data_IF_640967157223
#
_entry.id   IF_640967157223
#
_cell.length_a   1.000
_cell.length_b   1.000
_cell.length_c   1.000
_cell.angle_alpha   90.00
_cell.angle_beta   90.00
_cell.angle_gamma   90.00
#
_symmetry.space_group_name_H-M   'P 1'
#
loop_
_entity.id
_entity.type
_entity.pdbx_description
1 polymer ?
#
# COMPACT_ATOMS: atom_id res chain seq x y z
N UNK A 1 -46.45 -1.02 62.45
CA UNK A 1 -46.62 0.42 62.95
C UNK A 1 -46.54 1.09 60.87
N UNK A 2 -47.60 1.64 60.54
CA UNK A 2 -47.12 1.78 58.76
C UNK A 2 -47.70 3.98 59.22
N UNK A 3 -47.43 4.45 59.21
CA UNK A 3 -47.92 6.26 59.40
C UNK A 3 -47.89 6.40 57.65
N UNK A 4 -48.97 6.40 56.80
CA UNK A 4 -49.80 7.05 56.00
C UNK A 4 -49.61 8.78 56.07
N UNK A 5 -48.44 9.11 55.19
CA UNK A 5 -48.08 10.22 54.80
C UNK A 5 -48.84 11.12 53.84
N UNK A 6 -49.91 11.59 54.75
CA UNK A 6 -50.60 12.52 54.01
C UNK A 6 -50.24 13.87 53.43
N UNK A 7 -49.34 14.17 52.09
CA UNK A 7 -48.87 15.24 51.74
C UNK A 7 -50.10 16.48 51.39
N UNK A 8 -49.83 17.23 52.31
CA UNK A 8 -51.14 18.59 51.81
C UNK A 8 -49.94 19.18 50.80
N UNK A 9 -50.08 19.83 49.86
CA UNK A 9 -49.85 20.84 49.27
C UNK A 9 -49.37 22.22 49.46
N UNK A 10 -49.15 23.06 50.01
CA UNK A 10 -49.39 24.16 49.95
C UNK A 10 -49.46 25.04 48.59
N UNK A 11 -50.08 25.40 48.09
CA UNK A 11 -50.86 26.45 47.15
C UNK A 11 -50.09 27.90 46.86
N UNK A 12 -48.38 27.62 46.75
CA UNK A 12 -47.95 28.88 46.39
C UNK A 12 -48.14 29.39 45.45
N UNK A 13 -48.73 30.50 45.77
CA UNK A 13 -48.74 31.30 44.63
C UNK A 13 -48.07 32.62 44.01
N UNK A 14 -46.78 32.05 44.46
CA UNK A 14 -45.81 32.92 43.95
C UNK A 14 -45.15 32.95 42.17
N UNK A 15 -45.69 33.37 41.32
CA UNK A 15 -44.99 33.16 39.85
C UNK A 15 -43.45 33.43 40.06
N UNK A 16 -42.95 32.34 39.84
CA UNK A 16 -41.50 32.31 39.73
C UNK A 16 -41.05 32.56 38.37
N UNK A 17 -40.80 33.85 38.66
CA UNK A 17 -40.16 34.57 37.27
C UNK A 17 -38.78 33.78 36.55
N UNK A 18 -39.20 32.31 35.97
CA UNK A 18 -38.19 31.92 35.43
C UNK A 18 -37.60 32.17 33.92
N UNK A 19 -38.35 33.34 33.58
CA UNK A 19 -38.15 34.40 32.47
C UNK A 19 -36.82 35.41 32.99
N UNK A 20 -36.57 35.00 34.12
CA UNK A 20 -35.44 35.79 34.48
C UNK A 20 -34.40 35.20 34.90
N UNK A 21 -34.01 34.10 35.03
CA UNK A 21 -33.64 32.69 35.39
C UNK A 21 -33.31 32.42 33.88
N UNK A 22 -33.87 32.52 33.08
CA UNK A 22 -33.36 31.84 31.91
C UNK A 22 -32.54 33.26 31.11
N UNK A 23 -33.08 34.54 31.35
CA UNK A 23 -31.98 35.68 30.99
C UNK A 23 -31.16 35.56 31.50
N UNK A 24 -30.90 35.32 32.73
CA UNK A 24 -29.21 35.11 33.38
C UNK A 24 -28.72 33.97 33.06
N UNK A 25 -29.20 33.08 32.48
CA UNK A 25 -28.43 31.73 32.41
C UNK A 25 -27.98 32.38 30.34
N UNK A 26 -29.19 32.53 29.58
CA UNK A 26 -28.83 33.01 28.99
C UNK A 26 -27.61 34.04 28.23
N UNK A 27 -27.55 35.39 29.35
CA UNK A 27 -26.35 36.17 29.66
C UNK A 27 -25.30 35.73 30.07
N UNK A 28 -25.03 34.62 30.54
CA UNK A 28 -23.94 33.17 30.47
C UNK A 28 -23.68 32.90 29.24
N UNK A 29 -24.44 32.64 28.55
CA UNK A 29 -23.53 32.19 27.68
C UNK A 29 -23.53 33.13 26.27
N UNK A 30 -23.70 34.34 26.78
CA UNK A 30 -23.26 35.18 25.82
C UNK A 30 -22.37 35.95 26.08
N UNK A 31 -21.83 36.11 27.08
CA UNK A 31 -19.98 36.46 27.50
C UNK A 31 -19.51 35.19 27.41
N UNK A 32 -19.83 34.67 26.80
CA UNK A 32 -18.88 32.66 26.90
C UNK A 32 -18.23 33.39 25.40
N UNK A 33 -19.32 33.77 24.30
CA UNK A 33 -18.94 34.30 22.98
C UNK A 33 -18.02 35.22 23.00
N UNK A 34 -18.05 36.01 24.03
CA UNK A 34 -16.68 37.29 24.32
C UNK A 34 -15.82 36.80 24.82
N UNK A 35 -15.87 35.58 25.84
CA UNK A 35 -14.56 35.64 26.60
C UNK A 35 -13.67 34.83 25.42
N UNK A 36 -13.87 34.58 24.00
CA UNK A 36 -13.53 33.73 23.03
C UNK A 36 -12.35 34.59 22.43
N UNK A 37 -12.08 36.10 22.97
CA UNK A 37 -11.40 36.96 22.56
C UNK A 37 -10.36 37.37 23.37
N UNK A 38 -9.97 36.72 24.73
CA UNK A 38 -8.58 36.75 25.04
C UNK A 38 -8.37 35.65 25.82
N UNK A 39 -8.43 34.43 25.10
CA UNK A 39 -7.96 33.26 25.07
C UNK A 39 -6.77 34.05 23.21
N UNK A 40 -5.51 33.62 23.69
CA UNK A 40 -4.29 33.57 22.66
C UNK A 40 -4.71 32.55 21.59
N UNK A 41 -5.21 32.81 20.19
CA UNK A 41 -5.90 31.75 19.64
C UNK A 41 -4.57 31.13 19.20
N UNK A 42 -4.85 30.08 18.87
CA UNK A 42 -4.41 28.84 18.30
C UNK A 42 -3.10 29.59 17.21
N UNK A 43 -2.08 29.90 17.05
CA UNK A 43 -1.08 30.75 16.59
C UNK A 43 -1.45 29.94 15.14
N UNK A 44 -1.95 30.17 14.48
CA UNK A 44 -2.28 29.42 13.00
C UNK A 44 -1.11 30.15 12.00
N UNK A 45 -0.09 29.44 12.06
CA UNK A 45 0.89 29.55 11.16
C UNK A 45 0.70 30.03 9.70
N UNK A 46 0.86 30.94 9.25
CA UNK A 46 0.90 30.96 7.69
C UNK A 46 1.64 30.45 7.01
N UNK A 47 1.45 29.39 6.14
CA UNK A 47 2.49 28.44 5.60
C UNK A 47 3.86 29.33 4.97
N UNK A 48 4.66 29.05 5.62
CA UNK A 48 6.09 29.94 5.00
C UNK A 48 6.22 29.62 3.47
N UNK A 49 6.36 29.70 2.56
CA UNK A 49 6.92 29.26 1.44
C UNK A 49 8.27 28.74 1.59
N UNK A 50 8.56 27.84 1.46
CA UNK A 50 10.07 26.97 1.42
C UNK A 50 9.89 26.55 2.82
N UNK A 51 9.19 26.18 3.54
CA UNK A 51 8.94 25.52 4.85
C UNK A 51 9.52 23.95 4.79
N UNK A 52 10.80 23.63 4.94
CA UNK A 52 11.27 22.18 5.54
C UNK A 52 10.43 21.60 6.21
N UNK A 53 9.14 20.42 5.80
CA UNK A 53 8.75 20.18 6.70
C UNK A 53 9.15 19.25 7.02
N UNK A 54 8.84 18.80 8.31
CA UNK A 54 9.67 17.85 9.35
C UNK A 54 10.92 18.58 9.99
N UNK A 55 12.05 17.43 10.86
CA UNK A 55 12.87 17.98 11.56
C UNK A 55 14.24 18.30 10.47
N UNK A 56 14.37 19.18 10.16
CA UNK A 56 15.69 20.14 9.34
C UNK A 56 16.77 18.98 9.42
N UNK A 57 17.31 18.08 9.29
CA UNK A 57 18.69 17.53 9.54
C UNK A 57 19.85 18.68 9.10
N UNK A 58 20.00 19.81 8.56
CA UNK A 58 20.71 20.47 8.05
C UNK A 58 20.12 21.94 8.19
N UNK A 59 20.93 22.80 8.74
CA UNK A 59 20.50 24.34 8.95
C UNK A 59 21.20 24.96 7.70
N UNK A 60 20.16 25.77 7.26
CA UNK A 60 20.25 26.51 6.26
C UNK A 60 22.13 27.71 5.97
N UNK A 61 22.85 27.77 6.78
CA UNK A 61 24.35 27.64 7.25
C UNK A 61 24.83 26.41 6.84
N UNK A 62 24.49 25.13 6.73
CA UNK A 62 25.40 24.23 6.60
C UNK A 62 25.73 23.54 7.99
N UNK A 63 25.58 23.94 9.33
CA UNK A 63 25.87 23.58 10.65
C UNK A 63 25.00 22.34 11.07
N UNK A 64 24.72 21.75 11.87
CA UNK A 64 23.99 20.40 12.27
C UNK A 64 22.67 21.75 13.75
N UNK A 65 21.69 21.22 13.35
CA UNK A 65 20.75 21.84 14.11
C UNK A 65 20.77 21.28 15.71
N UNK A 66 20.35 22.36 16.68
CA UNK A 66 21.03 22.19 18.05
C UNK A 66 19.46 22.12 18.82
N UNK A 67 19.58 21.46 19.71
CA UNK A 67 18.05 21.35 20.40
C UNK A 67 17.87 21.85 21.85
N UNK A 68 17.57 23.28 21.87
CA UNK A 68 17.85 24.17 23.22
C UNK A 68 15.90 23.78 23.78
N UNK A 69 16.50 24.91 25.20
CA UNK A 69 15.06 24.27 26.18
C UNK A 69 14.60 25.90 26.25
N UNK A 70 13.82 25.83 26.09
CA UNK A 70 12.40 27.49 26.01
C UNK A 70 12.45 27.50 27.82
N UNK A 71 12.96 28.85 28.43
CA UNK A 71 12.73 29.45 29.61
C UNK A 71 11.75 30.46 29.84
N UNK A 72 11.05 30.57 28.40
CA UNK A 72 10.15 31.37 29.06
C UNK A 72 9.60 31.38 29.89
N UNK A 73 8.60 32.93 30.93
CA UNK A 73 7.37 32.24 31.52
C UNK A 73 6.14 31.79 31.02
N UNK A 74 6.32 31.88 29.59
CA UNK A 74 5.08 31.28 29.16
C UNK A 74 5.27 30.00 28.59
N UNK A 75 6.35 29.12 28.14
CA UNK A 75 6.45 28.60 27.89
C UNK A 75 7.70 27.43 28.69
N UNK A 76 7.68 26.92 30.27
CA UNK A 76 9.00 26.79 30.81
C UNK A 76 9.07 25.48 30.46
N UNK A 77 10.37 24.99 30.05
CA UNK A 77 11.01 23.89 29.82
C UNK A 77 10.35 23.14 28.32
N UNK A 78 9.65 23.81 27.55
CA UNK A 78 9.43 23.45 26.26
C UNK A 78 10.93 23.38 25.32
N UNK A 79 10.93 22.37 24.18
CA UNK A 79 11.66 22.25 23.75
C UNK A 79 12.09 22.55 21.91
N UNK A 80 12.59 23.25 21.18
CA UNK A 80 13.19 23.95 20.40
C UNK A 80 13.97 23.87 19.48
N UNK A 81 14.23 23.16 18.37
CA UNK A 81 15.67 23.10 17.45
C UNK A 81 16.26 25.06 17.10
N UNK A 82 17.03 24.70 17.29
CA UNK A 82 18.14 26.18 16.77
C UNK A 82 19.44 25.93 15.85
N UNK A 83 19.88 26.88 15.58
CA UNK A 83 21.44 26.98 14.98
C UNK A 83 22.21 27.36 16.16
N UNK A 84 23.72 27.15 16.27
CA UNK A 84 24.66 27.83 17.08
C UNK A 84 25.06 28.91 16.54
N UNK A 85 25.02 29.08 15.46
CA UNK A 85 25.45 30.91 14.91
C UNK A 85 23.92 31.46 14.62
N UNK A 86 23.19 31.16 15.23
CA UNK A 86 21.75 31.93 14.98
C UNK A 86 22.39 33.41 15.49
N UNK A 87 23.13 33.78 15.77
CA UNK A 87 23.21 34.99 16.49
C UNK A 87 24.08 36.18 15.10
N UNK A 88 24.67 35.47 14.04
CA UNK A 88 25.24 36.10 13.06
C UNK A 88 24.54 36.90 11.98
N UNK A 89 23.11 37.30 11.95
CA UNK A 89 22.28 37.79 11.31
C UNK A 89 21.61 37.40 10.00
N UNK A 90 22.24 36.25 10.04
CA UNK A 90 21.47 35.28 8.63
C UNK A 90 20.22 34.51 8.80
N UNK A 91 19.55 34.17 7.93
CA UNK A 91 18.44 32.90 8.89
C UNK A 91 18.99 31.61 8.71
N UNK A 92 18.48 31.39 10.10
CA UNK A 92 18.79 30.07 10.96
C UNK A 92 17.40 29.47 10.84
N UNK A 93 17.75 27.74 11.37
CA UNK A 93 16.79 26.84 11.58
C UNK A 93 15.81 27.39 13.10
N UNK A 94 14.81 27.64 13.31
CA UNK A 94 14.30 27.58 14.56
C UNK A 94 12.72 27.25 14.24
N UNK A 95 12.30 25.96 15.00
CA UNK A 95 10.95 25.31 14.77
C UNK A 95 11.16 24.47 16.73
N UNK A 96 10.13 24.66 16.92
CA UNK A 96 9.37 24.15 18.07
C UNK A 96 9.38 22.31 18.09
N UNK A 97 9.87 21.91 18.80
CA UNK A 97 10.06 20.35 18.74
C UNK A 97 9.26 19.45 18.42
N UNK A 98 8.14 19.94 19.75
CA UNK A 98 6.68 19.32 18.96
C UNK A 98 6.13 19.26 17.90
N UNK A 99 6.05 19.97 16.81
CA UNK A 99 5.97 20.76 15.35
C UNK A 99 6.45 19.60 14.72
N UNK A 100 7.93 20.01 14.73
CA UNK A 100 8.73 19.00 14.24
C UNK A 100 8.33 17.52 14.16
N UNK A 101 8.42 17.01 15.47
CA UNK A 101 8.03 15.88 15.29
C UNK A 101 6.80 15.33 15.24
N UNK A 102 5.85 16.39 15.13
CA UNK A 102 4.26 16.06 14.65
C UNK A 102 4.02 16.41 13.19
N UNK A 103 4.92 17.00 12.46
CA UNK A 103 5.06 16.53 11.04
C UNK A 103 5.73 15.52 10.63
N UNK A 104 6.87 15.08 11.26
CA UNK A 104 7.27 13.44 10.98
C UNK A 104 6.42 12.40 10.65
N UNK A 105 5.72 12.70 12.05
CA UNK A 105 4.91 11.44 12.64
C UNK A 105 3.47 11.27 11.64
N UNK A 106 3.01 12.62 11.17
CA UNK A 106 2.16 12.50 10.33
C UNK A 106 2.72 12.57 8.66
N UNK A 107 3.98 12.45 8.32
CA UNK A 107 4.68 11.99 7.02
C UNK A 107 4.89 10.68 7.35
N UNK A 108 5.60 10.19 8.30
CA UNK A 108 5.48 8.62 8.56
C UNK A 108 3.91 8.15 7.99
N UNK A 109 2.97 8.60 8.86
CA UNK A 109 1.88 7.87 8.71
C UNK A 109 1.24 7.58 6.94
N UNK A 110 1.95 9.27 6.81
CA UNK A 110 1.12 9.50 4.69
C UNK A 110 2.28 7.83 4.51
N UNK A 111 3.48 7.84 4.49
CA UNK A 111 4.08 6.74 3.63
C UNK A 111 3.41 5.53 4.09
N UNK A 112 3.08 5.23 5.47
CA UNK A 112 2.64 3.51 5.62
C UNK A 112 0.82 3.81 5.12
N UNK A 113 0.35 4.37 4.65
CA UNK A 113 -1.03 4.54 4.12
C UNK A 113 -0.78 4.20 3.02
N UNK A 114 0.35 4.74 2.02
CA UNK A 114 0.40 4.78 0.64
C UNK A 114 1.02 3.24 0.73
N UNK A 115 2.01 3.23 0.92
CA UNK A 115 2.44 1.40 1.28
C UNK A 115 1.51 0.46 1.39
N UNK A 116 0.55 0.59 2.16
CA UNK A 116 -0.80 -0.29 2.29
C UNK A 116 -1.52 -0.13 1.15
N UNK A 117 -1.77 0.90 0.12
CA UNK A 117 -2.47 1.28 -1.09
C UNK A 117 -1.85 0.49 -2.03
N UNK A 118 -0.27 0.20 -2.26
CA UNK A 118 0.24 -0.60 -3.32
C UNK A 118 -0.15 -2.27 -3.20
N UNK A 119 0.30 -2.37 -1.51
CA UNK A 119 0.24 -3.54 -1.03
C UNK A 119 -1.43 -3.96 -1.75
N UNK A 120 -2.74 -3.52 -1.47
CA UNK A 120 -3.84 -3.51 -1.95
C UNK A 120 -3.87 -4.03 -3.55
N UNK A 121 -3.18 -3.22 -4.14
CA UNK A 121 -3.28 -2.98 -5.70
C UNK A 121 -2.38 -4.14 -5.85
N UNK A 122 -1.56 -4.50 -5.39
CA UNK A 122 -0.39 -5.84 -5.49
C UNK A 122 -1.38 -7.11 -5.32
N UNK A 123 -1.87 -7.01 -4.08
CA UNK A 123 -2.59 -8.31 -3.93
C UNK A 123 -3.87 -8.52 -5.54
N UNK A 124 -4.43 -7.14 -5.90
CA UNK A 124 -5.34 -7.14 -6.49
C UNK A 124 -5.14 -7.96 -8.07
N UNK A 125 -3.77 -7.28 -8.15
CA UNK A 125 -3.02 -7.95 -9.30
C UNK A 125 -2.47 -9.28 -9.33
N UNK A 126 -1.97 -9.91 -8.42
CA UNK A 126 -2.18 -11.32 -7.90
C UNK A 126 -3.02 -12.01 -8.26
N UNK A 127 -4.08 -11.50 -8.14
CA UNK A 127 -5.58 -12.79 -8.40
C UNK A 127 -5.49 -12.66 -9.72
N UNK A 128 -5.30 -11.65 -10.65
CA UNK A 128 -5.93 -11.50 -11.92
C UNK A 128 -4.84 -12.32 -12.14
N UNK A 129 -3.21 -12.21 -11.79
CA UNK A 129 -2.39 -13.28 -12.20
C UNK A 129 -2.44 -14.54 -12.08
N UNK A 130 -3.10 -14.77 -11.29
CA UNK A 130 -3.40 -16.40 -10.68
C UNK A 130 -4.76 -17.06 -11.75
N UNK A 131 -5.56 -15.91 -11.85
CA UNK A 131 -7.23 -16.37 -12.61
C UNK A 131 -6.24 -16.86 -14.10
N UNK A 132 -5.39 -16.21 -14.27
CA UNK A 132 -4.74 -16.13 -15.78
C UNK A 132 -3.74 -17.09 -16.27
N UNK A 133 -3.12 -17.57 -14.45
CA UNK A 133 -1.87 -19.10 -14.80
C UNK A 133 -3.29 -19.66 -15.15
N UNK A 134 -4.43 -20.40 -14.06
CA UNK A 134 -5.26 -21.00 -14.00
C UNK A 134 -5.65 -21.19 -15.57
N UNK A 135 -6.47 -20.21 -16.22
CA UNK A 135 -6.19 -20.57 -17.26
C UNK A 135 -5.85 -21.13 -18.38
N UNK A 136 -4.82 -20.82 -18.25
CA UNK A 136 -3.59 -21.44 -19.33
C UNK A 136 -3.21 -22.71 -19.09
N UNK A 137 -3.30 -22.96 -17.43
CA UNK A 137 -3.28 -24.78 -17.45
C UNK A 137 -4.22 -25.50 -17.44
N UNK A 138 -5.72 -24.92 -17.86
CA UNK A 138 -6.68 -25.37 -18.19
C UNK A 138 -6.69 -25.81 -20.03
N UNK A 139 -5.58 -24.79 -20.56
CA UNK A 139 -5.67 -24.85 -21.64
C UNK A 139 -4.59 -25.34 -22.37
N UNK A 140 -3.61 -25.59 -21.09
CA UNK A 140 -2.26 -26.77 -21.63
C UNK A 140 -2.79 -28.01 -21.73
N UNK A 141 -3.74 -28.72 -20.44
CA UNK A 141 -4.22 -29.83 -20.86
C UNK A 141 -5.30 -30.27 -21.94
N UNK A 142 -6.10 -28.72 -22.12
CA UNK A 142 -7.38 -29.50 -23.09
C UNK A 142 -5.97 -29.81 -24.68
N UNK A 143 -5.32 -29.00 -24.36
CA UNK A 143 -4.31 -28.66 -25.82
C UNK A 143 -3.42 -30.55 -25.44
N UNK A 144 -2.98 -30.74 -24.85
CA UNK A 144 -2.70 -32.26 -24.26
C UNK A 144 -3.60 -33.07 -24.80
N UNK A 145 -4.97 -32.96 -24.31
CA UNK A 145 -5.95 -34.04 -24.83
C UNK A 145 -6.35 -34.12 -26.52
N UNK A 146 -5.99 -32.68 -27.05
CA UNK A 146 -6.22 -32.94 -28.48
C UNK A 146 -4.90 -33.67 -29.12
N UNK A 147 -3.66 -33.15 -28.60
CA UNK A 147 -2.49 -33.98 -29.26
C UNK A 147 -2.79 -35.31 -29.21
N UNK A 148 -2.92 -35.96 -28.00
CA UNK A 148 -3.20 -37.53 -28.31
C UNK A 148 -4.30 -37.88 -29.10
N UNK A 149 -5.53 -37.45 -28.91
CA UNK A 149 -6.43 -37.76 -30.30
C UNK A 149 -5.87 -37.54 -31.99
N UNK A 150 -4.98 -36.59 -32.10
CA UNK A 150 -4.58 -36.44 -33.44
C UNK A 150 -3.95 -37.31 -33.42
N UNK A 151 -3.01 -37.59 -33.06
CA UNK A 151 -2.21 -38.73 -32.70
C UNK A 151 -2.44 -40.32 -32.96
N UNK A 152 -3.81 -40.40 -32.14
CA UNK A 152 -4.64 -41.78 -32.16
C UNK A 152 -4.98 -41.82 -33.48
N UNK A 153 -5.16 -40.69 -34.06
CA UNK A 153 -6.24 -40.47 -35.49
C UNK A 153 -5.34 -40.92 -36.79
N UNK A 154 -3.91 -40.34 -36.71
CA UNK A 154 -2.94 -40.50 -37.61
C UNK A 154 -2.21 -41.84 -37.08
N UNK A 155 -2.25 -42.56 -36.19
CA UNK A 155 -2.23 -44.47 -36.32
C UNK A 155 -3.00 -44.81 -36.98
N UNK A 156 -4.62 -44.48 -36.63
CA UNK A 156 -5.91 -45.25 -37.49
C UNK A 156 -5.50 -44.95 -38.66
N UNK A 157 -5.40 -43.65 -39.64
CA UNK A 157 -4.89 -43.62 -41.09
C UNK A 157 -4.19 -44.36 -41.23
N UNK A 158 -2.97 -44.25 -41.04
CA UNK A 158 -1.62 -45.29 -41.23
C UNK A 158 -2.16 -46.52 -41.74
N UNK A 159 -3.25 -47.33 -40.49
CA UNK A 159 -3.60 -48.83 -40.35
C UNK A 159 -4.73 -48.90 -41.63
N UNK A 160 -5.00 -47.66 -42.24
CA UNK A 160 -6.17 -48.25 -43.32
C UNK A 160 -5.72 -48.10 -44.76
N UNK A 161 -4.45 -47.54 -44.66
CA UNK A 161 -4.14 -47.43 -45.99
C UNK A 161 -2.64 -48.66 -46.27
N UNK A 162 -2.66 -49.43 -45.47
CA UNK A 162 -2.03 -51.49 -45.59
C UNK A 162 -2.46 -52.24 -45.70
N UNK A 163 -3.67 -52.04 -45.98
CA UNK A 163 -5.06 -53.00 -46.20
C UNK A 163 -6.10 -52.80 -47.35
N UNK A 164 -5.36 -52.29 -48.89
CA UNK A 164 -5.86 -52.74 -50.31
C UNK A 164 -5.54 -51.90 -50.91
N UNK A 165 -4.36 -52.20 -51.75
CA UNK A 165 -4.23 -52.03 -53.26
C UNK A 165 -3.93 -53.20 -54.20
N UNK A 166 -5.00 -54.14 -54.72
CA UNK A 166 -4.32 -54.37 -55.79
C UNK A 166 -5.45 -53.50 -56.86
N UNK A 167 -4.69 -52.78 -58.22
CA UNK A 167 -5.27 -52.43 -58.91
C UNK A 167 -5.63 -50.91 -59.76
N UNK A 168 -4.30 -49.74 -60.17
CA UNK A 168 -4.83 -48.91 -61.03
C UNK A 168 -5.88 -49.28 -61.89
N UNK A 169 -6.53 -48.55 -63.20
CA UNK A 169 -6.63 -46.93 -62.75
C UNK A 169 -8.08 -45.83 -63.02
N UNK A 170 -7.70 -44.82 -62.61
CA UNK A 170 -8.79 -43.69 -63.53
C UNK A 170 -10.10 -43.42 -63.09
N UNK A 171 -10.62 -42.24 -62.54
CA UNK A 171 -11.86 -41.68 -62.49
C UNK A 171 -12.25 -40.68 -62.23
N UNK A 172 -11.95 -39.35 -62.57
CA UNK A 172 -11.95 -37.64 -62.09
C UNK A 172 -13.49 -37.63 -62.37
N UNK A 173 -13.96 -36.78 -60.96
CA UNK A 173 -15.01 -36.04 -60.61
C UNK A 173 -15.37 -35.06 -60.19
N UNK A 174 -15.55 -33.71 -59.89
CA UNK A 174 -16.12 -32.94 -60.80
C UNK A 174 -15.75 -31.33 -59.91
N UNK A 175 -15.75 -30.21 -60.16
CA UNK A 175 -15.28 -29.32 -59.35
C UNK A 175 -15.84 -28.78 -58.54
N UNK A 176 -15.37 -28.40 -57.30
CA UNK A 176 -16.00 -27.21 -56.31
C UNK A 176 -14.61 -26.08 -56.11
N UNK A 177 -15.41 -24.92 -56.65
CA UNK A 177 -14.45 -23.38 -56.54
C UNK A 177 -14.56 -23.26 -54.77
N UNK A 178 -13.41 -23.33 -54.01
CA UNK A 178 -13.11 -22.69 -52.78
C UNK A 178 -12.30 -21.89 -52.68
N UNK A 179 -12.88 -20.45 -52.85
CA UNK A 179 -12.45 -19.11 -53.12
C UNK A 179 -10.80 -19.13 -51.82
N UNK A 180 -9.88 -18.67 -52.31
CA UNK A 180 -8.46 -18.30 -51.72
C UNK A 180 -8.82 -17.44 -50.77
N UNK A 181 -8.69 -16.99 -49.49
CA UNK A 181 -9.05 -15.96 -49.02
C UNK A 181 -7.68 -16.41 -47.70
N UNK A 182 -6.78 -15.31 -48.11
CA UNK A 182 -5.53 -14.94 -47.71
C UNK A 182 -5.31 -14.43 -46.00
N UNK A 183 -5.49 -15.47 -45.14
CA UNK A 183 -5.44 -14.85 -44.04
C UNK A 183 -3.89 -15.05 -43.00
N UNK A 184 -3.17 -13.77 -43.41
CA UNK A 184 -1.77 -13.98 -43.14
C UNK A 184 -1.59 -14.03 -41.31
N UNK A 185 -1.43 -15.51 -41.05
CA UNK A 185 -1.05 -15.46 -39.75
C UNK A 185 0.16 -15.18 -39.20
N UNK A 186 0.02 -13.98 -38.29
CA UNK A 186 1.37 -13.61 -37.52
C UNK A 186 1.88 -14.54 -36.56
N UNK A 187 2.65 -15.50 -36.63
CA UNK A 187 3.06 -16.94 -36.31
C UNK A 187 3.95 -16.30 -34.87
N UNK A 188 4.33 -15.00 -34.41
CA UNK A 188 5.88 -14.91 -33.72
C UNK A 188 5.12 -14.49 -32.18
N UNK A 189 3.85 -14.15 -32.32
CA UNK A 189 3.70 -13.65 -30.63
C UNK A 189 3.98 -14.04 -29.52
N UNK A 190 3.26 -15.67 -29.20
CA UNK A 190 3.17 -16.80 -28.56
C UNK A 190 4.10 -17.43 -28.36
N UNK A 191 5.50 -17.46 -28.60
CA UNK A 191 6.42 -18.50 -28.31
C UNK A 191 7.55 -17.58 -27.27
N UNK A 192 6.97 -15.57 -27.98
CA UNK A 192 7.95 -15.01 -27.35
C UNK A 192 7.53 -14.52 -25.79
N UNK A 193 5.98 -14.76 -25.61
CA UNK A 193 4.96 -14.49 -24.16
C UNK A 193 5.56 -16.29 -23.51
N UNK A 194 6.14 -17.21 -23.87
CA UNK A 194 6.56 -18.23 -23.12
C UNK A 194 7.46 -17.80 -22.35
N UNK A 195 8.56 -17.85 -23.54
CA UNK A 195 9.98 -17.91 -23.09
C UNK A 195 10.45 -16.50 -21.92
N UNK A 196 9.40 -15.49 -22.24
CA UNK A 196 8.81 -14.21 -20.95
C UNK A 196 8.56 -14.85 -19.62
N UNK A 197 7.42 -15.82 -19.91
CA UNK A 197 6.70 -16.41 -18.49
C UNK A 197 8.02 -16.72 -17.91
N UNK A 198 8.86 -18.01 -18.49
CA UNK A 198 9.84 -18.93 -18.13
C UNK A 198 10.89 -18.29 -17.07
N UNK A 199 11.59 -17.05 -17.98
CA UNK A 199 12.38 -15.71 -17.41
C UNK A 199 11.56 -15.13 -16.30
N UNK A 200 10.49 -14.75 -15.92
CA UNK A 200 9.89 -14.32 -15.11
C UNK A 200 9.88 -15.43 -13.75
N UNK A 201 9.65 -16.32 -14.30
CA UNK A 201 9.65 -17.63 -13.05
C UNK A 201 10.93 -17.77 -12.14
N UNK A 202 11.98 -17.94 -13.22
CA UNK A 202 13.66 -18.26 -12.62
C UNK A 202 13.98 -16.87 -11.72
N UNK A 203 13.94 -15.78 -12.32
CA UNK A 203 13.88 -14.34 -11.39
C UNK A 203 12.49 -14.22 -10.22
N UNK A 204 11.95 -14.74 -10.22
CA UNK A 204 10.86 -14.93 -9.21
C UNK A 204 11.36 -16.18 -7.75
N UNK A 205 11.92 -16.77 -8.23
CA UNK A 205 12.91 -18.16 -7.83
C UNK A 205 14.13 -17.54 -6.95
N UNK A 206 14.75 -16.57 -8.00
CA UNK A 206 16.36 -15.44 -7.39
C UNK A 206 15.51 -15.03 -6.35
N UNK A 207 14.66 -14.50 -7.00
CA UNK A 207 14.28 -13.15 -5.61
C UNK A 207 13.70 -13.79 -4.33
N UNK A 208 13.36 -14.71 -4.54
CA UNK A 208 12.85 -15.35 -3.45
C UNK A 208 13.99 -15.93 -2.57
N UNK A 209 14.37 -16.84 -2.98
CA UNK A 209 15.89 -16.59 -2.02
C UNK A 209 16.54 -15.94 -1.70
N UNK A 210 16.70 -14.67 -2.46
CA UNK A 210 17.61 -13.30 -1.39
C UNK A 210 16.82 -13.14 -0.96
N UNK A 211 15.36 -12.76 -0.96
CA UNK A 211 14.63 -12.52 0.16
C UNK A 211 14.62 -12.87 1.69
N UNK A 212 15.07 -14.63 1.46
CA UNK A 212 15.24 -15.35 2.64
C UNK A 212 16.79 -15.76 3.34
N UNK A 213 18.07 -15.07 2.50
CA UNK A 213 19.10 -14.83 2.65
C UNK A 213 18.55 -13.24 3.35
N UNK A 214 18.23 -12.22 2.47
CA UNK A 214 18.22 -10.79 3.37
C UNK A 214 18.15 -10.73 5.17
N UNK A 215 16.71 -11.98 5.13
CA UNK A 215 15.62 -12.39 6.55
C UNK A 215 17.12 -13.04 7.39
N UNK A 216 17.84 -13.79 7.15
CA UNK A 216 18.99 -14.72 7.48
C UNK A 216 20.05 -13.63 7.77
N UNK A 217 20.26 -12.12 7.53
CA UNK A 217 21.36 -11.69 7.76
C UNK A 217 20.70 -10.28 8.27
N UNK A 218 19.96 -9.97 8.30
CA UNK A 218 18.66 -8.94 9.06
C UNK A 218 18.80 -9.98 10.85
N UNK A 219 18.60 -10.67 10.78
CA UNK A 219 18.94 -11.59 12.14
C UNK A 219 20.29 -10.84 13.31
N UNK A 220 19.64 -9.92 14.62
CA UNK A 220 20.77 -9.86 15.47
C UNK A 220 21.40 -10.59 16.18
N UNK A 221 20.55 -11.85 16.44
CA UNK A 221 21.30 -12.82 17.31
C UNK A 221 21.96 -14.26 16.70
N UNK A 222 22.33 -14.85 17.51
CA UNK A 222 23.75 -15.45 16.93
C UNK A 222 22.61 -16.90 16.57
N UNK A 223 23.14 -17.06 14.98
CA UNK A 223 22.08 -17.85 13.89
C UNK A 223 22.37 -19.41 14.75
N UNK A 224 21.83 -20.09 14.36
CA UNK A 224 21.78 -21.94 14.56
C UNK A 224 22.41 -22.31 13.57
N UNK A 225 23.13 -23.34 14.27
CA UNK A 225 24.26 -23.99 12.99
C UNK A 225 23.23 -24.35 11.72
N UNK A 226 21.87 -25.09 11.87
CA UNK A 226 21.09 -25.05 10.81
C UNK A 226 20.65 -23.84 9.97
N UNK A 227 20.71 -22.31 10.69
CA UNK A 227 20.35 -21.03 9.68
C UNK A 227 22.00 -20.76 8.99
N UNK A 228 23.15 -20.99 9.51
CA UNK A 228 24.27 -20.69 9.23
C UNK A 228 24.57 -21.84 7.96
N UNK A 229 23.93 -23.15 8.45
CA UNK A 229 24.53 -23.62 6.84
C UNK A 229 23.48 -23.60 5.75
N UNK A 230 22.17 -23.16 6.20
CA UNK A 230 21.11 -22.61 5.07
C UNK A 230 21.65 -21.08 4.25
N UNK A 231 22.68 -20.20 5.06
CA UNK A 231 22.78 -19.52 5.06
C UNK A 231 23.77 -19.32 3.96
N UNK A 232 24.92 -19.99 4.13
CA UNK A 232 26.34 -20.25 3.27
C UNK A 232 26.05 -20.77 2.17
N UNK A 233 25.10 -21.82 1.85
CA UNK A 233 24.71 -22.29 1.23
C UNK A 233 23.57 -21.45 -0.39
N UNK A 234 22.71 -20.56 0.65
CA UNK A 234 21.94 -20.06 0.02
C UNK A 234 23.15 -18.89 -0.55
N UNK A 235 24.37 -18.00 0.17
CA UNK A 235 25.26 -17.02 -0.33
C UNK A 235 26.15 -17.89 -1.58
N UNK A 236 26.23 -19.18 -1.48
CA UNK A 236 27.00 -20.02 -2.56
C UNK A 236 26.38 -20.67 -3.80
N UNK A 237 24.74 -20.40 -3.51
CA UNK A 237 23.90 -20.69 -4.82
C UNK A 237 23.41 -18.74 -5.69
N UNK A 238 24.01 -17.84 -4.92
CA UNK A 238 23.86 -16.78 -5.57
C UNK A 238 24.82 -15.68 -6.17
N UNK A 239 25.88 -16.96 -6.31
CA UNK A 239 27.69 -16.49 -6.80
C UNK A 239 27.78 -17.15 -7.78
#
# INVERSE_FOLDING_TARGET
>A
MGQDYSYSQPSSSDEFDITSLLQAEAELYADEAESSYNMAGPFQYLPQPGADDGILTTCYCGGEPVVATSYTSKDPGRRYFTCDNADDGDCHVWKWWDVAVMEEMSDFQRQLRELKDQSDVNASKLVKLERTAWRSCIFMEELERITTTVSDLESVCIKVDTEDEVGEPEGRSVGVKAAKDSTKRKKSGKEEELSQLQAIMEVKQKLSKQKLLDRLLAKKDPLTEMETSLKLKLMSEML
#
